data_IF_852443688771
#
_entry.id   IF_852443688771
#
_cell.length_a   1.000
_cell.length_b   1.000
_cell.length_c   1.000
_cell.angle_alpha   90.00
_cell.angle_beta   90.00
_cell.angle_gamma   90.00
#
_symmetry.space_group_name_H-M   'P 1'
#
loop_
_entity.id
_entity.type
_entity.pdbx_description
1 polymer ?
#
# COMPACT_ATOMS: atom_id res chain seq x y z
N UNK A 1 -0.81 5.11 -12.13
CA UNK A 1 1.09 4.76 -11.84
C UNK A 1 1.36 3.78 -12.90
N UNK A 2 2.84 4.03 -13.86
CA UNK A 2 3.36 2.97 -14.24
C UNK A 2 4.44 2.22 -13.26
N UNK A 3 4.83 0.94 -13.15
CA UNK A 3 5.62 0.35 -12.30
C UNK A 3 6.81 -0.01 -12.87
N UNK A 4 8.43 0.17 -12.69
CA UNK A 4 9.30 -0.88 -13.55
C UNK A 4 9.07 -2.63 -13.07
N UNK A 5 9.00 -3.41 -14.15
CA UNK A 5 8.42 -4.35 -14.51
C UNK A 5 10.13 -5.38 -13.60
N UNK A 6 9.68 -5.91 -11.75
CA UNK A 6 10.34 -5.94 -11.39
C UNK A 6 10.05 -7.26 -10.71
N UNK A 7 10.68 -7.91 -9.94
CA UNK A 7 10.04 -9.31 -9.24
C UNK A 7 8.86 -8.80 -8.10
N UNK A 8 9.58 -8.11 -7.37
CA UNK A 8 8.99 -6.93 -6.15
C UNK A 8 7.54 -6.36 -6.87
N UNK A 9 7.81 -5.44 -7.70
CA UNK A 9 6.57 -4.97 -8.27
C UNK A 9 5.89 -5.81 -8.71
N UNK A 10 5.46 -6.71 -9.02
CA UNK A 10 5.06 -7.88 -9.66
C UNK A 10 4.06 -8.30 -8.44
N UNK A 11 5.20 -8.81 -7.37
CA UNK A 11 3.91 -8.97 -6.53
C UNK A 11 2.83 -8.25 -5.96
N UNK A 12 2.88 -6.66 -6.28
CA UNK A 12 2.43 -5.75 -5.83
C UNK A 12 1.09 -5.54 -6.88
N UNK A 13 1.61 -6.03 -8.29
CA UNK A 13 0.83 -5.82 -8.96
C UNK A 13 -0.68 -6.93 -8.69
N UNK A 14 0.48 -8.34 -8.47
CA UNK A 14 -0.28 -9.37 -8.28
C UNK A 14 -1.95 -9.62 -6.81
N UNK A 15 -0.78 -8.75 -6.32
CA UNK A 15 -1.91 -8.26 -5.27
C UNK A 15 -3.10 -7.47 -5.45
N UNK A 16 -2.69 -6.17 -6.20
CA UNK A 16 -4.03 -5.38 -6.41
C UNK A 16 -4.87 -6.25 -7.32
N UNK A 17 -4.10 -7.32 -8.49
CA UNK A 17 -5.34 -8.01 -9.37
C UNK A 17 -5.99 -9.17 -8.44
N UNK A 18 -5.69 -9.18 -7.97
CA UNK A 18 -6.36 -10.10 -6.38
C UNK A 18 -7.86 -9.69 -5.57
N UNK A 19 -7.46 -8.15 -5.46
CA UNK A 19 -8.52 -7.57 -4.56
C UNK A 19 -9.20 -6.91 -5.34
N UNK A 20 -8.93 -6.71 -7.06
CA UNK A 20 -9.58 -6.06 -7.76
C UNK A 20 -10.51 -7.23 -8.59
N UNK A 21 -10.21 -8.26 -8.37
CA UNK A 21 -11.57 -9.52 -8.41
C UNK A 21 -12.27 -9.31 -7.05
N UNK A 22 -12.10 -9.30 -6.25
CA UNK A 22 -13.10 -8.58 -5.22
C UNK A 22 -13.68 -7.39 -5.01
N UNK A 23 -13.76 -6.99 -6.40
CA UNK A 23 -14.06 -5.67 -6.13
C UNK A 23 -13.60 -4.68 -5.29
N UNK A 24 -12.63 -4.99 -4.63
CA UNK A 24 -11.81 -4.10 -3.98
C UNK A 24 -10.66 -3.24 -4.47
N UNK A 25 -10.75 -1.79 -4.44
CA UNK A 25 -9.53 -1.04 -5.02
C UNK A 25 -8.47 -0.14 -4.59
N UNK A 26 -7.64 -0.74 -3.81
CA UNK A 26 -6.54 -0.04 -3.03
C UNK A 26 -5.60 1.60 -3.75
N UNK A 27 -6.09 2.27 -3.03
CA UNK A 27 -6.09 3.79 -3.40
C UNK A 27 -4.34 3.99 -4.42
N UNK A 28 -4.05 5.16 -5.15
CA UNK A 28 -2.72 5.15 -5.63
C UNK A 28 -1.81 5.75 -4.25
N UNK A 29 -2.46 6.37 -3.15
CA UNK A 29 -1.30 6.50 -1.98
C UNK A 29 -1.03 5.26 -1.20
N UNK A 30 -1.83 4.56 -1.21
CA UNK A 30 -1.51 3.25 -0.34
C UNK A 30 -0.32 2.19 -0.74
N UNK A 31 -0.58 2.62 -2.06
CA UNK A 31 0.47 2.06 -3.08
C UNK A 31 1.31 2.18 -3.47
N UNK A 32 1.43 3.10 -2.80
CA UNK A 32 3.29 4.11 -3.11
C UNK A 32 3.42 3.66 -1.13
N UNK A 33 2.93 3.57 -0.53
CA UNK A 33 3.54 3.34 0.91
C UNK A 33 3.66 1.52 1.06
N UNK A 34 3.31 0.76 0.27
CA UNK A 34 3.50 -0.63 0.41
C UNK A 34 4.58 -0.43 -0.28
N UNK A 35 5.36 0.49 -1.74
CA UNK A 35 7.03 0.51 -2.35
C UNK A 35 7.41 0.82 -1.39
N UNK A 36 7.34 1.69 -0.72
CA UNK A 36 8.20 2.44 0.26
C UNK A 36 8.37 0.81 1.36
N UNK A 37 7.76 0.42 1.86
CA UNK A 37 7.82 -0.67 2.67
C UNK A 37 9.04 -1.64 1.39
N UNK A 38 8.82 -1.80 0.65
CA UNK A 38 9.52 -2.95 -0.74
C UNK A 38 10.91 -2.54 -0.41
N UNK A 39 10.92 -1.17 -0.84
CA UNK A 39 11.99 -0.88 -0.81
C UNK A 39 13.45 -0.26 0.23
N UNK A 40 12.71 -0.62 1.38
CA UNK A 40 13.40 -0.68 2.92
C UNK A 40 13.02 1.21 3.03
N UNK A 41 12.62 1.99 2.46
CA UNK A 41 12.05 2.76 3.74
C UNK A 41 11.74 3.16 4.67
N UNK A 42 10.71 1.71 5.13
CA UNK A 42 10.10 2.04 5.99
C UNK A 42 9.69 0.31 6.23
N UNK A 43 9.62 0.08 7.61
CA UNK A 43 9.14 -1.23 7.74
C UNK A 43 7.50 -1.42 7.60
N UNK A 44 7.30 -3.07 7.63
CA UNK A 44 5.85 -3.47 8.01
C UNK A 44 5.08 -2.94 9.26
N UNK A 45 5.68 -2.98 9.96
CA UNK A 45 5.10 -2.19 11.63
C UNK A 45 4.88 -1.05 11.61
N UNK A 46 5.44 -0.29 11.02
CA UNK A 46 5.76 0.80 10.92
C UNK A 46 4.16 1.34 10.19
N UNK A 47 4.33 0.92 8.25
CA UNK A 47 3.23 1.08 8.21
C UNK A 47 1.72 0.74 8.72
N UNK A 48 1.48 -0.17 9.11
CA UNK A 48 0.31 -0.62 10.16
C UNK A 48 0.05 -0.10 11.12
N UNK A 49 1.23 0.86 12.07
CA UNK A 49 0.95 1.46 12.72
C UNK A 49 -0.11 2.78 12.53
N UNK A 50 0.76 3.33 11.50
CA UNK A 50 0.24 4.44 10.44
C UNK A 50 -1.35 4.48 10.26
N UNK A 51 -1.42 2.89 9.42
CA UNK A 51 -2.75 2.90 8.99
C UNK A 51 -3.78 2.79 10.41
N UNK A 52 -3.46 1.78 11.49
CA UNK A 52 -4.09 2.00 12.86
C UNK A 52 -4.48 3.58 12.93
N UNK A 53 -3.77 4.19 13.05
CA UNK A 53 -3.97 5.50 13.99
C UNK A 53 -4.68 6.39 12.69
N UNK A 54 -5.02 6.50 11.75
CA UNK A 54 -5.74 7.10 10.79
C UNK A 54 -6.88 6.43 10.82
N UNK A 55 -7.23 5.15 11.47
CA UNK A 55 -8.65 4.83 11.39
C UNK A 55 -9.34 5.42 12.86
N UNK A 56 -7.85 5.16 14.04
CA UNK A 56 -8.37 6.02 14.96
C UNK A 56 -8.79 7.10 14.98
N UNK A 57 -8.18 7.90 14.22
CA UNK A 57 -8.56 9.68 14.28
C UNK A 57 -7.16 9.93 15.18
N UNK A 58 -5.82 9.22 15.17
CA UNK A 58 -4.96 10.12 15.84
C UNK A 58 -4.31 10.88 14.88
N UNK A 59 -4.20 10.65 13.53
CA UNK A 59 -4.18 11.14 12.09
C UNK A 59 -4.66 11.79 11.01
N UNK A 60 -4.72 12.65 10.30
CA UNK A 60 -5.25 12.86 9.09
C UNK A 60 -5.41 11.45 8.27
N UNK A 61 -6.34 11.39 7.66
CA UNK A 61 -6.48 10.19 7.04
C UNK A 61 -5.75 10.31 5.27
N UNK A 62 -4.88 10.11 4.78
CA UNK A 62 -3.72 9.93 3.86
C UNK A 62 -4.76 9.04 2.49
N UNK A 63 -5.22 8.00 2.99
CA UNK A 63 -6.27 7.50 1.84
C UNK A 63 -7.63 7.61 1.66
N UNK A 64 -7.84 7.96 0.72
CA UNK A 64 -9.83 8.74 0.07
C UNK A 64 -10.18 8.04 -0.60
#
# INVERSE_FOLDING_TARGET
MKLPNTPKNQAIAEVAATLAIENMYPDEAFIKEILKVENGEKTYEQLRQEILAEYRGERRPRYR
#
